data_IF_367063110619
#
_entry.id   IF_367063110619
#
_cell.length_a   1.000
_cell.length_b   1.000
_cell.length_c   1.000
_cell.angle_alpha   90.00
_cell.angle_beta   90.00
_cell.angle_gamma   90.00
#
_symmetry.space_group_name_H-M   'P 1'
#
loop_
_entity.id
_entity.type
_entity.pdbx_description
1 polymer ?
#
# COMPACT_ATOMS: atom_id res chain seq x y z
N UNK A 1 -4.41 14.69 9.33
CA UNK A 1 -4.16 13.27 9.55
C UNK A 1 -3.87 12.88 11.04
N UNK A 2 -4.69 12.06 12.08
CA UNK A 2 -5.54 11.98 13.15
C UNK A 2 -3.65 11.72 14.18
N UNK A 3 -3.43 12.36 14.72
CA UNK A 3 -2.21 11.81 15.69
C UNK A 3 -2.71 11.14 16.80
N UNK A 4 -3.21 10.22 17.15
CA UNK A 4 -3.40 9.57 17.84
C UNK A 4 -2.18 9.23 19.21
N UNK A 5 -1.32 9.29 19.31
CA UNK A 5 -0.21 9.35 20.24
C UNK A 5 -0.49 8.15 20.56
N UNK A 6 -0.06 6.83 19.39
CA UNK A 6 0.19 5.82 20.44
C UNK A 6 1.61 5.33 20.84
N UNK A 7 2.03 4.49 21.26
CA UNK A 7 3.02 4.55 21.94
C UNK A 7 3.77 3.76 20.55
N UNK A 8 5.18 4.56 20.49
CA UNK A 8 6.06 3.73 19.31
C UNK A 8 6.14 2.55 19.68
N UNK A 9 6.12 1.74 20.50
CA UNK A 9 7.11 0.51 20.59
C UNK A 9 5.47 -0.45 20.03
N UNK A 10 4.50 0.00 20.42
CA UNK A 10 3.20 -0.58 20.02
C UNK A 10 3.28 -0.47 18.59
N UNK A 11 3.40 0.76 18.13
CA UNK A 11 3.24 1.06 16.45
C UNK A 11 4.69 0.07 15.81
N UNK A 12 5.62 0.52 16.80
CA UNK A 12 6.97 -0.72 15.84
C UNK A 12 6.61 -2.04 15.41
N UNK A 13 5.40 -2.69 16.53
CA UNK A 13 4.87 -3.93 16.65
C UNK A 13 4.22 -4.36 15.50
N UNK A 14 3.43 -3.49 15.78
CA UNK A 14 1.86 -3.60 14.72
C UNK A 14 2.57 -3.32 13.26
N UNK A 15 3.96 -2.99 12.70
CA UNK A 15 4.09 -2.71 11.90
C UNK A 15 5.80 -3.72 11.36
N UNK A 16 5.80 -4.84 12.14
CA UNK A 16 6.44 -5.44 11.64
C UNK A 16 5.88 -6.76 10.87
N UNK A 17 6.81 -7.45 10.18
CA UNK A 17 5.94 -8.79 9.21
C UNK A 17 5.23 -9.52 9.72
N UNK A 18 4.25 -9.71 9.19
CA UNK A 18 2.81 -10.61 9.47
C UNK A 18 2.08 -10.29 10.84
N UNK A 19 2.26 -8.59 10.67
CA UNK A 19 1.15 -8.12 11.08
C UNK A 19 -0.56 -7.60 10.90
N UNK A 20 0.02 -6.03 10.39
CA UNK A 20 -0.69 -5.41 9.43
C UNK A 20 -0.64 -5.82 7.94
N UNK A 21 0.66 -5.79 8.18
CA UNK A 21 0.72 -6.14 6.48
C UNK A 21 -0.50 -7.49 5.86
N UNK A 22 -0.14 -8.77 6.82
CA UNK A 22 -0.88 -9.71 6.71
C UNK A 22 -2.31 -9.15 5.92
N UNK A 23 -3.01 -8.17 6.38
CA UNK A 23 -4.70 -8.13 5.67
C UNK A 23 -4.57 -7.84 4.03
N UNK A 24 -3.10 -7.42 3.72
CA UNK A 24 -2.93 -7.41 2.31
C UNK A 24 -2.58 -9.10 1.54
N UNK A 25 -2.48 -9.87 1.94
CA UNK A 25 -1.82 -11.04 1.81
C UNK A 25 -3.38 -12.49 1.76
N UNK A 26 -4.27 -12.21 2.53
CA UNK A 26 -4.95 -13.08 3.26
C UNK A 26 -6.25 -12.77 1.99
N UNK A 27 -6.98 -13.40 1.75
CA UNK A 27 -8.17 -13.62 0.74
C UNK A 27 -9.07 -11.97 1.38
N UNK A 28 -9.71 -11.25 0.33
CA UNK A 28 -9.96 -9.76 0.22
C UNK A 28 -11.35 -10.06 1.63
N UNK A 29 -12.13 -11.40 1.31
CA UNK A 29 -13.22 -11.26 2.16
C UNK A 29 -12.93 -11.62 3.64
N UNK A 30 -11.86 -11.95 3.64
CA UNK A 30 -11.63 -12.47 5.41
C UNK A 30 -11.02 -10.95 6.04
N UNK A 31 -10.28 -10.19 5.14
CA UNK A 31 -9.97 -8.57 5.78
C UNK A 31 -10.94 -8.41 6.54
N UNK A 32 -12.33 -7.64 6.46
CA UNK A 32 -12.78 -7.44 7.26
C UNK A 32 -14.21 -8.53 7.62
N UNK A 33 -14.75 -9.05 8.79
CA UNK A 33 -14.38 -8.51 10.19
C UNK A 33 -12.90 -9.44 11.05
N UNK A 34 -12.32 -10.83 10.03
CA UNK A 34 -11.47 -11.87 10.94
C UNK A 34 -10.29 -11.02 10.83
N UNK A 35 -9.51 -10.39 9.57
CA UNK A 35 -8.29 -9.96 9.23
C UNK A 35 -7.65 -8.83 10.64
N UNK A 36 -8.91 -7.71 10.68
CA UNK A 36 -8.79 -6.79 11.60
C UNK A 36 -9.02 -7.37 12.83
N UNK A 37 -9.76 -8.44 13.27
CA UNK A 37 -10.40 -8.96 14.54
C UNK A 37 -8.42 -9.88 14.90
N UNK A 38 -8.05 -10.63 13.91
CA UNK A 38 -6.93 -11.61 14.16
C UNK A 38 -5.33 -10.66 14.49
N UNK A 39 -5.38 -9.47 14.05
CA UNK A 39 -4.41 -8.33 14.17
C UNK A 39 -4.60 -7.65 15.22
N UNK A 40 -5.73 -7.24 15.59
CA UNK A 40 -6.53 -6.95 17.49
C UNK A 40 -5.86 -7.60 18.24
N UNK A 41 -6.27 -8.92 18.44
CA UNK A 41 -5.88 -10.14 19.11
C UNK A 41 -4.72 -9.90 19.07
N UNK A 42 -3.86 -10.18 17.99
CA UNK A 42 -2.30 -10.80 18.51
C UNK A 42 -1.44 -9.58 19.03
N UNK A 43 -1.96 -8.11 18.39
CA UNK A 43 -1.26 -7.36 19.32
C UNK A 43 -1.53 -6.81 20.79
N UNK A 44 -2.45 -7.11 21.01
CA UNK A 44 -3.19 -7.37 22.79
C UNK A 44 -1.91 -8.12 23.30
N UNK A 45 -1.93 -9.75 22.56
CA UNK A 45 -1.21 -10.66 23.30
C UNK A 45 0.03 -9.95 23.59
N UNK A 46 1.02 -9.45 22.43
CA UNK A 46 2.00 -9.28 22.31
C UNK A 46 2.15 -7.92 23.35
N UNK A 47 1.31 -6.85 23.19
CA UNK A 47 1.66 -5.72 24.10
C UNK A 47 1.39 -6.29 25.65
N UNK A 48 0.49 -7.43 26.02
CA UNK A 48 0.70 -8.27 27.21
C UNK A 48 2.14 -8.92 27.83
N UNK A 49 2.45 -9.70 27.12
CA UNK A 49 3.87 -10.12 26.98
C UNK A 49 5.10 -9.07 27.08
N UNK A 50 4.97 -8.62 26.33
CA UNK A 50 6.18 -7.11 26.20
C UNK A 50 6.29 -6.29 27.53
N UNK A 51 4.92 -6.38 28.19
CA UNK A 51 4.39 -5.33 29.49
C UNK A 51 4.16 -3.75 28.64
N UNK A 52 4.03 -3.62 27.78
CA UNK A 52 3.63 -2.61 26.86
C UNK A 52 1.83 -1.69 26.86
N UNK A 53 1.96 -0.52 27.34
CA UNK A 53 0.63 -0.17 27.58
C UNK A 53 -0.02 0.22 26.17
N UNK A 54 -1.68 -0.97 26.07
CA UNK A 54 -1.87 -1.09 25.19
C UNK A 54 -2.91 -0.29 25.41
N UNK A 55 -3.56 0.64 23.93
CA UNK A 55 -4.65 1.70 25.13
C UNK A 55 -5.76 1.20 23.41
N UNK A 56 -7.02 0.99 24.30
CA UNK A 56 -8.13 0.11 23.69
C UNK A 56 -9.02 0.97 22.54
N UNK A 57 -9.00 2.06 23.46
CA UNK A 57 -9.87 3.26 22.39
C UNK A 57 -8.96 3.70 21.54
N UNK A 58 -7.74 4.28 21.12
CA UNK A 58 -6.90 4.51 20.19
C UNK A 58 -6.83 3.57 19.08
N UNK A 59 -6.59 1.94 19.30
CA UNK A 59 -6.80 1.29 18.61
C UNK A 59 -8.02 0.52 17.92
N UNK A 60 -9.22 1.16 18.45
CA UNK A 60 -10.44 0.98 18.18
C UNK A 60 -10.65 2.46 17.06
N UNK A 61 -9.82 3.94 17.50
CA UNK A 61 -10.24 5.02 16.58
C UNK A 61 -9.35 4.70 14.96
N UNK A 62 -8.09 3.90 15.56
CA UNK A 62 -7.19 3.78 14.36
C UNK A 62 -8.36 2.50 13.29
N UNK A 63 -8.67 1.64 13.60
CA UNK A 63 -9.87 0.52 12.95
C UNK A 63 -10.66 1.33 12.25
N UNK A 64 -11.44 2.18 12.93
CA UNK A 64 -12.79 3.17 12.78
C UNK A 64 -11.73 3.98 11.34
N UNK A 65 -10.77 5.01 11.60
CA UNK A 65 -9.96 5.02 10.61
C UNK A 65 -9.89 4.26 9.22
N UNK A 66 -9.09 3.25 9.30
CA UNK A 66 -8.89 1.73 8.71
C UNK A 66 -10.11 1.82 7.53
N UNK A 67 -10.91 1.06 8.14
CA UNK A 67 -12.02 1.02 7.43
C UNK A 67 -12.74 2.02 6.70
N UNK A 68 -12.99 3.15 7.16
CA UNK A 68 -12.95 4.38 6.43
C UNK A 68 -12.50 4.58 5.17
N UNK A 69 -11.29 4.34 5.11
CA UNK A 69 -10.02 4.64 4.30
C UNK A 69 -9.84 3.57 3.25
N UNK A 70 -9.59 2.27 3.96
CA UNK A 70 -8.92 1.30 3.12
C UNK A 70 -9.82 0.16 2.89
N UNK A 71 -10.83 0.28 3.41
CA UNK A 71 -12.32 -0.80 2.97
C UNK A 71 -13.42 0.11 2.10
N UNK A 72 -13.60 1.07 2.45
CA UNK A 72 -14.52 2.22 1.66
C UNK A 72 -14.38 3.08 0.90
N UNK A 73 -13.36 3.42 1.35
CA UNK A 73 -12.85 4.62 0.04
C UNK A 73 -11.24 4.18 -0.48
N UNK A 74 -11.17 3.11 0.00
CA UNK A 74 -10.05 2.44 -1.20
C UNK A 74 -10.40 1.02 -1.15
N UNK A 75 -11.35 0.54 -2.04
CA UNK A 75 -12.06 -0.90 -1.75
C UNK A 75 -10.61 -2.01 -1.99
N UNK A 76 -10.86 -3.00 -0.50
CA UNK A 76 -10.18 -4.03 -0.47
C UNK A 76 -9.24 -4.95 -1.71
N UNK A 77 -10.11 -4.90 -2.60
CA UNK A 77 -9.35 -5.68 -4.13
C UNK A 77 -8.51 -4.59 -4.79
N UNK A 78 -8.30 -3.62 -4.64
CA UNK A 78 -7.54 -2.91 -5.07
C UNK A 78 -5.83 -2.62 -4.94
N UNK A 79 -5.88 -3.15 -3.52
CA UNK A 79 -4.37 -3.07 -2.98
C UNK A 79 -4.37 -4.51 -2.58
N UNK A 80 -5.51 -5.20 -2.15
CA UNK A 80 -4.84 -6.99 -1.95
C UNK A 80 -4.18 -7.46 -2.72
N UNK A 81 -3.21 -8.89 -2.57
CA UNK A 81 -2.18 -8.96 -3.43
C UNK A 81 -2.57 -10.72 -3.37
N UNK A 82 -3.50 -11.14 -2.65
CA UNK A 82 -3.91 -12.14 -2.73
C UNK A 82 -4.42 -13.24 -3.66
N UNK A 83 -3.64 -13.98 -4.16
CA UNK A 83 -3.58 -14.90 -5.07
C UNK A 83 -2.69 -13.65 -6.21
N UNK A 84 -2.67 -12.91 -6.41
CA UNK A 84 -1.87 -12.56 -7.46
C UNK A 84 -0.46 -13.03 -7.82
N UNK A 85 -0.17 -13.80 -8.96
CA UNK A 85 0.51 -14.59 -9.23
C UNK A 85 1.57 -13.25 -9.60
N UNK A 86 2.90 -13.17 -8.87
CA UNK A 86 4.50 -12.38 -8.81
C UNK A 86 5.45 -12.46 -9.72
N UNK A 87 5.34 -13.91 -10.88
CA UNK A 87 5.80 -14.14 -11.74
C UNK A 87 5.64 -12.98 -12.79
N UNK A 88 4.40 -12.53 -12.86
CA UNK A 88 4.12 -10.96 -14.02
C UNK A 88 4.97 -10.08 -12.84
N UNK A 89 6.54 -10.24 -12.73
CA UNK A 89 6.96 -9.59 -11.89
C UNK A 89 6.88 -8.09 -12.51
N UNK A 90 7.06 -7.15 -11.71
CA UNK A 90 6.78 -5.33 -12.32
C UNK A 90 8.31 -5.41 -12.89
N UNK A 91 7.93 -5.89 -14.23
CA UNK A 91 9.73 -5.45 -15.04
C UNK A 91 9.59 -4.04 -14.72
N UNK A 92 10.90 -3.49 -14.78
CA UNK A 92 11.75 -2.27 -14.68
C UNK A 92 11.77 -2.45 -16.03
N UNK A 93 11.18 -2.70 -17.01
CA UNK A 93 11.15 -2.66 -18.07
C UNK A 93 9.72 -3.19 -19.01
N UNK A 94 8.79 -1.85 -18.28
CA UNK A 94 7.40 -2.13 -18.59
C UNK A 94 7.27 -1.22 -19.91
N UNK A 95 6.30 -1.67 -20.50
CA UNK A 95 5.76 -1.03 -21.90
C UNK A 95 6.24 0.63 -22.08
N UNK A 96 5.60 1.28 -20.64
CA UNK A 96 5.74 2.55 -20.26
C UNK A 96 7.13 3.12 -20.60
N UNK A 97 7.98 2.66 -19.65
CA UNK A 97 9.34 2.63 -19.64
C UNK A 97 10.31 2.64 -21.17
N UNK A 98 9.81 1.66 -21.26
CA UNK A 98 10.02 1.82 -22.83
C UNK A 98 9.93 2.59 -23.81
N UNK A 99 8.46 2.80 -24.33
CA UNK A 99 7.86 4.03 -24.67
C UNK A 99 9.00 5.35 -24.48
N UNK A 100 8.93 5.76 -23.40
CA UNK A 100 9.51 6.97 -23.04
C UNK A 100 10.94 6.94 -23.04
N UNK A 101 11.72 5.89 -23.27
CA UNK A 101 13.36 5.79 -23.51
C UNK A 101 12.93 5.55 -25.24
N UNK A 102 12.53 5.09 -25.83
CA UNK A 102 12.34 5.21 -27.32
C UNK A 102 12.00 6.85 -27.56
N UNK A 103 11.10 7.14 -27.49
CA UNK A 103 10.28 8.64 -27.09
C UNK A 103 11.63 9.63 -27.05
N UNK A 104 12.07 9.75 -25.99
CA UNK A 104 13.13 10.37 -25.18
C UNK A 104 14.56 10.38 -26.51
N UNK A 105 15.09 9.49 -27.13
CA UNK A 105 15.78 8.72 -27.97
C UNK A 105 15.42 9.51 -29.63
N UNK A 106 14.37 10.05 -29.74
CA UNK A 106 13.79 10.33 -31.02
C UNK A 106 13.67 11.56 -30.82
N UNK A 107 13.61 12.48 -29.58
CA UNK A 107 13.78 13.86 -29.30
C UNK A 107 14.91 14.26 -29.25
N UNK A 108 15.06 15.11 -30.15
CA UNK A 108 17.38 15.53 -30.16
C UNK A 108 17.44 16.67 -28.81
N UNK A 109 16.43 17.65 -28.24
CA UNK A 109 16.51 18.43 -27.58
C UNK A 109 15.74 17.62 -26.19
N UNK A 110 16.26 17.86 -25.20
CA UNK A 110 15.54 17.65 -23.45
C UNK A 110 14.58 18.31 -23.21
N UNK A 111 14.01 19.47 -24.29
CA UNK A 111 12.94 20.49 -23.99
C UNK A 111 12.88 20.91 -25.18
N UNK A 112 12.27 20.60 -26.03
CA UNK A 112 11.41 20.69 -27.38
C UNK A 112 10.60 21.34 -27.45
N UNK A 113 10.36 22.34 -28.17
CA UNK A 113 9.00 23.12 -28.25
C UNK A 113 7.98 22.21 -29.08
N UNK A 114 6.49 22.58 -28.82
CA UNK A 114 5.62 21.98 -28.98
C UNK A 114 5.29 21.53 -30.40
N UNK A 115 5.60 22.67 -31.47
CA UNK A 115 5.94 22.08 -32.80
C UNK A 115 6.94 20.79 -32.95
N UNK A 116 8.11 21.14 -32.56
CA UNK A 116 8.84 20.04 -32.71
C UNK A 116 8.55 18.58 -31.81
N UNK A 117 8.16 18.93 -31.12
CA UNK A 117 7.25 17.80 -29.96
C UNK A 117 5.83 16.30 -31.01
N UNK A 118 5.09 17.42 -31.32
CA UNK A 118 4.26 17.19 -31.94
C UNK A 118 4.39 16.88 -33.41
N UNK A 119 5.55 17.08 -34.15
CA UNK A 119 6.45 16.85 -35.24
C UNK A 119 6.92 15.41 -35.34
N UNK A 120 8.02 14.70 -33.82
CA UNK A 120 8.54 13.66 -33.50
C UNK A 120 7.63 12.62 -33.31
N UNK A 121 6.02 12.78 -32.58
CA UNK A 121 5.46 11.62 -32.67
C UNK A 121 4.43 11.53 -33.71
N UNK A 122 4.00 12.35 -34.97
CA UNK A 122 3.33 12.09 -36.04
C UNK A 122 4.18 11.31 -36.91
N UNK A 123 5.94 10.85 -36.88
CA UNK A 123 6.22 10.00 -37.69
C UNK A 123 6.90 8.85 -36.78
N UNK A 124 6.84 8.51 -35.59
CA UNK A 124 6.87 7.21 -35.01
C UNK A 124 5.61 6.78 -34.43
#
# INVERSE_FOLDING_TARGET
MIQLRLSNDVVAFAMETGMQDMLTVINSDHVVPHGIAYVTRKLRQECTALNLAYTSSKWTMFWSYFQRTWVRQFPVVLWNVHGMDFTVGSRTNNPLERFNRELNASIASPHPNLPAFVGVIDIL
#
